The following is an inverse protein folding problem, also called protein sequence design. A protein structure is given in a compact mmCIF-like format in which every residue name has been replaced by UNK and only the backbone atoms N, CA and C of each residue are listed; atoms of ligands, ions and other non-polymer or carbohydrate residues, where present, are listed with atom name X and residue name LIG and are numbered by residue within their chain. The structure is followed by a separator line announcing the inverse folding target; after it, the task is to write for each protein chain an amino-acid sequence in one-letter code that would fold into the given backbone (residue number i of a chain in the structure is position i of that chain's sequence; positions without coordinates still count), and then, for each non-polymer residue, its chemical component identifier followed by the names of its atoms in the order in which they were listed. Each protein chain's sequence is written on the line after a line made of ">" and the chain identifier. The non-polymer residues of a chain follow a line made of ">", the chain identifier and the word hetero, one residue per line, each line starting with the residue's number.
data_IF_538307536938
#
_entry.id   IF_538307536938
#
_cell.length_a   1.000
_cell.length_b   1.000
_cell.length_c   1.000
_cell.angle_alpha   90.00
_cell.angle_beta   90.00
_cell.angle_gamma   90.00
#
_symmetry.space_group_name_H-M   'P 1'
#
loop_
_entity.id
_entity.type
_entity.pdbx_description
1 polymer ?
#
# COMPACT_ATOMS: atom_id res chain seq x y z
N UNK A 1 -0.09 33.50 57.54
CA UNK A 1 -0.27 35.42 57.87
C UNK A 1 0.43 36.18 56.80
N UNK A 2 -1.13 37.22 56.44
CA UNK A 2 -1.18 37.99 55.56
C UNK A 2 0.17 38.28 54.34
N UNK A 3 -0.70 38.08 52.78
CA UNK A 3 -1.24 39.37 52.64
C UNK A 3 -2.11 39.53 51.25
N UNK A 4 -3.22 40.23 51.67
CA UNK A 4 -3.95 41.47 50.57
C UNK A 4 -3.14 41.44 49.19
N UNK A 5 -3.48 42.14 48.32
CA UNK A 5 -3.34 43.85 47.81
C UNK A 5 -4.37 43.73 47.04
N UNK A 6 -5.20 45.14 46.87
CA UNK A 6 -6.62 45.36 46.72
C UNK A 6 -7.03 45.68 45.17
N UNK A 7 -7.82 45.61 45.24
CA UNK A 7 -8.86 46.45 44.08
C UNK A 7 -8.54 48.32 44.16
N UNK A 8 -8.25 48.34 43.44
CA UNK A 8 -8.23 50.28 42.97
C UNK A 8 -9.17 50.60 42.01
N UNK A 9 -10.09 51.31 42.07
CA UNK A 9 -11.29 51.85 41.51
C UNK A 9 -11.02 53.05 40.91
N UNK A 10 -11.68 53.25 39.65
CA UNK A 10 -12.52 54.34 38.42
C UNK A 10 -11.07 55.47 38.54
N UNK A 11 -11.12 55.76 37.37
CA UNK A 11 -11.98 56.83 36.90
C UNK A 11 -12.29 57.05 35.18
N UNK A 12 -13.52 57.60 34.94
CA UNK A 12 -14.05 57.47 33.61
C UNK A 12 -13.62 59.01 32.94
N UNK A 13 -13.71 59.01 31.76
CA UNK A 13 -13.69 60.59 30.88
C UNK A 13 -14.46 59.39 29.42
N UNK A 14 -16.32 60.00 30.01
CA UNK A 14 -16.83 59.77 28.75
C UNK A 14 -16.95 60.85 27.96
N UNK A 15 -17.01 61.04 26.12
CA UNK A 15 -17.46 62.17 25.53
C UNK A 15 -16.38 62.62 24.56
N UNK A 16 -16.76 62.40 23.18
CA UNK A 16 -17.41 62.84 22.24
C UNK A 16 -17.32 62.18 20.96
N UNK A 17 -18.58 61.38 20.30
CA UNK A 17 -18.48 61.37 18.77
C UNK A 17 -17.79 60.36 18.56
N UNK A 18 -18.51 59.23 17.59
CA UNK A 18 -18.66 58.47 16.31
C UNK A 18 -18.27 59.48 14.90
N UNK A 19 -17.74 58.24 14.06
CA UNK A 19 -18.08 57.60 13.23
C UNK A 19 -18.25 56.29 13.51
N UNK A 20 -18.97 55.53 13.09
CA UNK A 20 -19.09 54.02 12.93
C UNK A 20 -18.85 53.84 11.60
N UNK A 21 -17.58 53.48 11.89
CA UNK A 21 -16.20 52.28 10.91
C UNK A 21 -16.48 51.28 11.45
N UNK A 22 -17.02 50.41 11.28
CA UNK A 22 -17.12 48.89 11.59
C UNK A 22 -16.37 48.37 11.16
N UNK A 23 -15.45 48.04 12.75
CA UNK A 23 -14.89 46.72 12.60
C UNK A 23 -15.52 45.41 12.21
N UNK A 24 -15.34 45.46 11.40
CA UNK A 24 -16.11 44.09 10.36
C UNK A 24 -14.81 42.95 11.27
N UNK A 25 -15.21 42.17 12.13
CA UNK A 25 -14.70 40.68 12.18
C UNK A 25 -14.48 40.22 11.59
N UNK A 26 -13.13 39.73 11.24
CA UNK A 26 -12.22 39.20 9.85
C UNK A 26 -13.41 37.92 9.65
N UNK A 27 -13.87 37.90 8.26
CA UNK A 27 -14.56 36.83 7.87
C UNK A 27 -13.47 35.74 7.82
N UNK A 28 -14.50 34.57 8.34
CA UNK A 28 -13.87 32.82 8.22
C UNK A 28 -13.56 32.51 7.20
N UNK A 29 -11.70 31.92 6.92
CA UNK A 29 -11.79 31.01 6.50
C UNK A 29 -11.99 29.98 6.04
N UNK A 30 -13.04 29.60 4.96
CA UNK A 30 -14.16 28.90 4.48
C UNK A 30 -13.58 27.75 3.46
N UNK A 31 -12.61 28.41 2.44
CA UNK A 31 -11.94 27.82 1.73
C UNK A 31 -11.38 26.96 1.81
N UNK A 32 -10.03 27.79 2.35
CA UNK A 32 -9.25 26.68 3.10
C UNK A 32 -9.56 25.22 3.76
N UNK A 33 -10.39 25.04 4.66
CA UNK A 33 -10.76 23.87 5.40
C UNK A 33 -11.80 23.04 4.54
N UNK A 34 -12.38 23.85 3.65
CA UNK A 34 -12.97 22.79 2.24
C UNK A 34 -11.99 22.38 1.09
N UNK A 35 -11.20 23.42 0.81
CA UNK A 35 -10.11 22.60 0.03
C UNK A 35 -9.30 22.10 0.36
N UNK A 36 -9.14 21.80 1.88
CA UNK A 36 -8.18 20.99 2.87
C UNK A 36 -8.93 19.35 2.75
N UNK A 37 -10.50 19.88 2.65
CA UNK A 37 -11.03 18.35 3.23
C UNK A 37 -11.22 18.01 1.46
N UNK A 38 -11.35 18.53 0.42
CA UNK A 38 -11.36 17.97 -1.14
C UNK A 38 -10.29 17.11 -1.28
N UNK A 39 -9.17 18.00 -0.31
CA UNK A 39 -7.82 17.37 -0.97
C UNK A 39 -7.76 15.95 -0.13
N UNK A 40 -8.11 15.66 1.25
CA UNK A 40 -8.07 14.61 1.88
C UNK A 40 -8.71 13.58 1.42
N UNK A 41 -10.43 14.02 1.02
CA UNK A 41 -10.96 12.82 0.32
C UNK A 41 -10.87 12.19 -1.20
N UNK A 42 -9.59 13.29 -1.43
CA UNK A 42 -9.21 13.16 -2.90
C UNK A 42 -7.78 11.79 -2.43
N UNK A 43 -7.22 12.25 -1.81
CA UNK A 43 -5.70 11.56 -1.12
C UNK A 43 -6.46 10.07 -0.79
N UNK A 44 -7.91 10.30 0.19
CA UNK A 44 -8.74 8.98 0.45
C UNK A 44 -9.27 8.14 -0.90
N UNK A 45 -9.53 8.63 -1.56
CA UNK A 45 -9.76 8.02 -3.06
C UNK A 45 -9.04 7.23 -3.78
N UNK A 46 -7.52 8.04 -3.50
CA UNK A 46 -6.26 8.08 -4.39
C UNK A 46 -5.74 6.65 -3.70
N UNK A 47 -6.11 6.63 -2.56
CA UNK A 47 -5.01 5.17 -1.70
C UNK A 47 -6.31 4.31 -1.24
N UNK A 48 -7.28 4.45 -1.33
CA UNK A 48 -8.58 3.31 -1.66
C UNK A 48 -8.37 2.53 -2.97
N UNK A 49 -7.91 3.70 -4.24
CA UNK A 49 -7.91 2.92 -5.53
C UNK A 49 -6.39 2.24 -5.57
N UNK A 50 -5.62 3.16 -5.05
CA UNK A 50 -4.19 2.28 -4.93
C UNK A 50 -4.02 1.20 -4.36
N UNK A 51 -5.09 1.23 -3.23
CA UNK A 51 -5.37 -0.04 -2.53
C UNK A 51 -6.07 -1.43 -3.35
N UNK A 52 -6.68 -0.76 -4.53
CA UNK A 52 -7.40 -1.59 -5.59
C UNK A 52 -6.38 -1.97 -6.59
N UNK A 53 -5.73 -1.46 -6.71
CA UNK A 53 -4.77 -1.71 -8.06
C UNK A 53 -3.61 -2.42 -7.23
N UNK A 54 -3.07 -1.92 -6.24
CA UNK A 54 -2.30 -2.55 -5.59
C UNK A 54 -2.55 -4.26 -5.17
N UNK A 55 -4.28 -4.31 -4.63
CA UNK A 55 -4.52 -5.66 -4.59
C UNK A 55 -4.67 -6.33 -6.23
N UNK A 56 -4.58 -5.75 -7.23
CA UNK A 56 -4.41 -6.17 -8.25
C UNK A 56 -2.96 -6.46 -8.61
N UNK A 57 -2.12 -6.16 -7.75
CA UNK A 57 -0.65 -6.02 -8.24
C UNK A 57 -0.14 -7.00 -7.16
N UNK A 58 -0.43 -7.31 -6.37
CA UNK A 58 0.22 -7.60 -5.03
C UNK A 58 -0.80 -8.75 -4.12
N UNK A 59 -2.12 -9.20 -4.15
CA UNK A 59 -2.83 -10.07 -4.54
C UNK A 59 -2.07 -11.35 -5.08
N UNK A 60 -2.41 -12.55 -4.99
CA UNK A 60 -2.25 -13.40 -6.14
C UNK A 60 -3.12 -12.98 -7.35
N UNK A 61 -2.02 -12.50 -8.34
CA UNK A 61 -2.77 -12.00 -9.22
C UNK A 61 -3.59 -13.66 -9.89
N UNK A 62 -4.96 -13.68 -10.36
CA UNK A 62 -5.19 -14.91 -10.61
C UNK A 62 -4.50 -14.94 -12.32
N UNK A 63 -3.57 -14.17 -12.51
CA UNK A 63 -2.42 -14.37 -13.82
C UNK A 63 -1.28 -13.23 -13.37
N UNK A 64 -0.58 -13.29 -12.72
CA UNK A 64 0.59 -12.67 -12.64
C UNK A 64 1.79 -12.76 -11.49
N UNK A 65 3.04 -13.28 -12.05
CA UNK A 65 3.67 -14.05 -11.78
C UNK A 65 3.86 -15.10 -10.24
N UNK A 66 3.80 -16.40 -11.14
CA UNK A 66 4.16 -17.71 -10.88
C UNK A 66 4.95 -17.41 -9.77
N UNK A 67 5.62 -17.83 -8.04
CA UNK A 67 6.75 -17.86 -7.99
C UNK A 67 7.64 -18.49 -8.61
N UNK A 68 8.80 -18.27 -8.77
CA UNK A 68 10.27 -18.82 -9.39
C UNK A 68 10.24 -20.11 -9.10
N UNK A 69 9.70 -20.84 -7.81
CA UNK A 69 9.81 -22.38 -7.35
C UNK A 69 8.40 -22.85 -8.20
N UNK A 70 7.49 -22.51 -8.43
CA UNK A 70 6.17 -22.89 -9.51
C UNK A 70 7.11 -23.18 -10.73
N UNK A 71 7.63 -22.30 -11.48
CA UNK A 71 7.74 -22.76 -12.46
C UNK A 71 9.38 -23.63 -12.56
N UNK A 72 9.93 -24.01 -11.61
CA UNK A 72 10.94 -24.65 -11.29
C UNK A 72 9.87 -26.22 -11.66
N UNK A 73 8.75 -26.17 -10.45
CA UNK A 73 7.81 -27.18 -10.63
C UNK A 73 7.35 -27.86 -11.75
N UNK A 74 7.24 -26.75 -12.36
CA UNK A 74 6.67 -26.72 -14.00
C UNK A 74 7.58 -27.65 -14.68
N UNK A 75 8.76 -27.19 -14.68
CA UNK A 75 9.88 -27.86 -15.77
C UNK A 75 10.48 -28.69 -15.46
N UNK A 76 9.66 -29.71 -13.98
CA UNK A 76 10.62 -30.68 -13.18
C UNK A 76 11.32 -31.59 -14.40
N UNK A 77 10.42 -32.03 -15.21
CA UNK A 77 11.16 -33.35 -16.17
C UNK A 77 12.30 -32.69 -16.86
N UNK A 78 12.41 -31.46 -17.64
CA UNK A 78 13.05 -30.55 -18.13
C UNK A 78 14.04 -30.42 -17.47
N UNK A 79 14.47 -29.93 -16.74
CA UNK A 79 15.21 -30.01 -15.21
C UNK A 79 15.97 -30.90 -14.97
N UNK A 80 15.10 -31.96 -15.13
CA UNK A 80 15.44 -33.43 -14.39
C UNK A 80 15.98 -33.60 -12.60
N UNK A 81 14.93 -32.77 -11.96
CA UNK A 81 14.89 -32.73 -10.55
C UNK A 81 14.69 -33.96 -9.75
N UNK A 82 15.16 -34.45 -9.31
CA UNK A 82 14.97 -35.82 -8.21
C UNK A 82 13.42 -35.59 -7.49
N UNK A 83 13.17 -36.80 -7.43
CA UNK A 83 12.23 -36.72 -6.01
C UNK A 83 12.00 -35.94 -5.04
N UNK A 84 13.41 -35.68 -4.32
CA UNK A 84 13.66 -34.69 -3.29
C UNK A 84 13.86 -34.03 -3.07
N UNK A 85 14.00 -33.47 -4.58
CA UNK A 85 14.65 -32.03 -5.09
C UNK A 85 12.93 -31.53 -5.04
N UNK A 86 11.83 -31.84 -5.98
CA UNK A 86 10.69 -31.91 -5.79
C UNK A 86 10.05 -31.61 -4.62
N UNK A 87 10.21 -32.33 -3.87
CA UNK A 87 9.05 -32.47 -2.46
C UNK A 87 9.77 -31.46 -1.82
N UNK A 88 11.11 -30.90 -1.88
CA UNK A 88 11.73 -29.65 -1.05
C UNK A 88 11.05 -28.77 -1.77
N UNK A 89 10.85 -28.18 -3.12
CA UNK A 89 10.52 -27.06 -3.80
C UNK A 89 8.76 -27.19 -3.44
N UNK A 90 7.90 -27.98 -3.36
CA UNK A 90 6.35 -27.91 -3.04
C UNK A 90 6.38 -27.82 -1.43
N UNK A 91 7.35 -28.15 -0.73
CA UNK A 91 7.24 -27.47 1.01
C UNK A 91 7.25 -26.31 0.90
N UNK A 92 8.75 -25.72 0.27
CA UNK A 92 9.27 -23.89 0.03
C UNK A 92 7.82 -23.36 -0.24
N UNK A 93 7.53 -24.39 -1.32
CA UNK A 93 6.30 -22.89 -1.97
C UNK A 93 5.06 -22.99 -1.14
N UNK A 94 4.69 -24.09 -0.18
CA UNK A 94 3.60 -24.23 0.61
C UNK A 94 3.98 -23.33 1.78
N UNK A 95 4.97 -23.51 2.12
CA UNK A 95 5.06 -22.57 3.72
C UNK A 95 5.37 -21.29 3.11
N UNK A 96 5.66 -20.60 2.06
CA UNK A 96 5.78 -18.88 1.52
C UNK A 96 4.47 -18.89 1.32
N UNK A 97 3.48 -19.68 0.73
CA UNK A 97 1.92 -19.37 0.44
C UNK A 97 1.04 -19.07 1.34
N UNK A 98 1.57 -19.89 2.58
CA UNK A 98 0.64 -19.77 3.92
C UNK A 98 1.29 -18.64 4.56
N UNK A 99 2.35 -18.48 4.58
CA UNK A 99 3.41 -16.95 5.31
C UNK A 99 2.81 -15.89 4.48
N UNK A 100 2.81 -15.56 3.03
CA UNK A 100 2.27 -14.82 2.15
C UNK A 100 1.04 -14.07 2.68
N UNK A 101 -0.14 -14.89 2.38
CA UNK A 101 -1.50 -14.95 2.92
C UNK A 101 -1.93 -14.34 4.21
N UNK A 102 -1.21 -14.90 5.56
CA UNK A 102 -0.89 -14.33 7.15
C UNK A 102 -0.53 -12.89 6.77
N UNK A 103 0.51 -12.33 6.08
CA UNK A 103 1.06 -10.88 6.00
C UNK A 103 0.31 -10.29 4.89
N UNK A 104 -0.44 -10.62 4.16
CA UNK A 104 -1.44 -9.81 3.19
C UNK A 104 -2.95 -9.48 3.77
N UNK A 105 -3.36 -10.73 4.92
CA UNK A 105 -4.02 -9.96 5.49
C UNK A 105 -3.98 -9.12 6.59
N UNK A 106 -3.36 -9.17 7.27
CA UNK A 106 -2.04 -8.22 8.25
C UNK A 106 -1.77 -6.36 7.65
N UNK A 107 -1.26 -6.86 6.20
CA UNK A 107 -1.55 -5.33 5.12
C UNK A 107 -2.71 -4.70 5.09
N UNK A 108 -3.40 -5.95 4.70
CA UNK A 108 -4.97 -5.29 4.12
C UNK A 108 -5.59 -4.64 5.80
N UNK A 109 -5.62 -5.27 6.93
CA UNK A 109 -6.04 -4.94 7.87
C UNK A 109 -5.73 -3.34 8.40
N UNK A 110 -4.03 -3.31 8.20
CA UNK A 110 -2.97 -2.08 8.12
C UNK A 110 -4.12 -0.76 7.72
N UNK A 111 -3.90 -1.28 5.95
CA UNK A 111 -4.33 -0.36 5.15
C UNK A 111 -5.91 -0.09 5.84
N UNK A 112 -6.63 -0.65 6.25
CA UNK A 112 -8.26 -0.39 6.50
C UNK A 112 -8.31 0.24 7.62
N UNK A 113 -6.80 0.21 8.74
CA UNK A 113 -7.43 1.14 9.64
C UNK A 113 -6.38 2.60 9.26
N UNK A 114 -5.87 2.82 8.30
CA UNK A 114 -5.40 3.48 7.77
C UNK A 114 -6.22 4.88 7.02
N UNK A 115 -7.25 4.12 6.63
CA UNK A 115 -7.75 4.78 6.01
C UNK A 115 -8.76 5.44 6.75
N UNK A 116 -9.85 4.86 8.10
CA UNK A 116 -10.08 5.50 9.09
C UNK A 116 -9.43 6.30 9.94
N UNK A 117 -8.44 6.07 10.25
CA UNK A 117 -7.50 7.16 10.68
C UNK A 117 -7.66 8.28 9.86
N UNK A 118 -7.77 8.65 8.15
CA UNK A 118 -7.59 9.38 7.34
C UNK A 118 -9.06 10.34 7.74
N UNK A 119 -9.91 9.94 7.59
CA UNK A 119 -11.78 10.18 8.03
C UNK A 119 -12.07 10.72 9.06
N UNK A 120 -11.49 11.26 10.13
CA UNK A 120 -11.17 12.23 11.13
C UNK A 120 -11.08 13.72 10.82
N UNK A 121 -12.14 14.25 11.37
CA UNK A 121 -11.86 15.62 10.97
C UNK A 121 -11.51 16.52 12.66
N UNK A 122 -10.49 16.67 13.05
CA UNK A 122 -9.58 17.13 11.80
C UNK A 122 -8.33 15.61 11.78
N UNK A 123 -7.74 15.46 10.55
CA UNK A 123 -6.59 14.87 11.06
C UNK A 123 -5.80 14.37 11.64
N UNK A 124 -5.71 13.34 12.83
CA UNK A 124 -4.38 13.76 13.76
C UNK A 124 -3.22 12.93 12.94
N UNK A 125 -1.94 13.41 12.76
CA UNK A 125 -1.13 13.03 11.75
C UNK A 125 -0.25 11.92 12.62
N UNK A 126 0.02 11.86 13.79
CA UNK A 126 1.03 11.20 14.76
C UNK A 126 0.09 9.95 14.29
N UNK A 127 -1.00 9.15 14.32
CA UNK A 127 -1.10 8.17 14.35
C UNK A 127 -1.18 7.30 13.08
N UNK A 128 -1.47 8.57 11.63
CA UNK A 128 -1.40 8.37 10.68
C UNK A 128 0.16 7.75 10.10
N UNK A 129 0.71 8.43 10.88
CA UNK A 129 2.27 8.54 10.51
C UNK A 129 3.10 6.92 10.62
N UNK A 130 2.37 7.02 12.37
CA UNK A 130 2.29 5.41 12.89
C UNK A 130 2.12 4.33 11.70
N UNK A 131 0.67 4.22 11.33
CA UNK A 131 0.22 2.98 10.74
C UNK A 131 0.35 3.22 9.30
N UNK A 132 0.97 4.48 8.27
CA UNK A 132 1.80 4.39 7.58
C UNK A 132 3.27 3.52 7.07
N UNK A 133 3.69 4.29 7.87
CA UNK A 133 5.12 3.15 8.62
C UNK A 133 4.93 1.39 8.30
N UNK A 134 3.96 1.02 9.35
CA UNK A 134 3.26 -0.36 9.69
C UNK A 134 2.91 -1.02 8.13
N UNK A 135 2.22 -0.09 7.77
CA UNK A 135 1.66 -0.30 6.05
C UNK A 135 2.96 -0.61 5.18
N UNK A 136 3.97 0.25 5.22
CA UNK A 136 5.18 -0.09 4.56
C UNK A 136 6.22 -1.53 4.89
N UNK A 137 6.38 -1.18 6.29
CA UNK A 137 7.12 -2.32 7.09
C UNK A 137 6.32 -3.65 6.49
N UNK A 138 5.22 -3.97 6.78
CA UNK A 138 4.45 -5.09 5.94
C UNK A 138 4.50 -5.43 4.48
N UNK A 139 4.57 -4.09 3.76
CA UNK A 139 5.04 -4.64 2.33
C UNK A 139 6.27 -4.79 2.25
N UNK A 140 7.61 -4.28 2.84
CA UNK A 140 8.70 -4.81 2.61
C UNK A 140 9.14 -6.37 3.40
N UNK A 141 8.35 -6.48 4.20
CA UNK A 141 7.95 -8.26 4.95
C UNK A 141 7.94 -9.01 4.09
N UNK A 142 6.46 -8.71 3.45
CA UNK A 142 6.29 -10.17 2.29
C UNK A 142 7.27 -10.28 1.19
N UNK A 143 7.72 -8.97 0.66
CA UNK A 143 8.41 -9.00 -0.41
C UNK A 143 9.87 -9.58 -0.04
N UNK A 144 10.53 -9.70 0.97
CA UNK A 144 11.65 -10.01 1.50
C UNK A 144 11.22 -11.61 1.89
N UNK A 145 10.34 -11.89 2.41
CA UNK A 145 9.95 -13.56 2.30
C UNK A 145 10.15 -14.08 0.77
N UNK A 146 9.39 -13.37 -0.55
CA UNK A 146 9.16 -13.89 -1.51
C UNK A 146 10.55 -14.02 -2.20
N UNK A 147 11.51 -13.61 -1.64
CA UNK A 147 12.62 -13.11 -2.26
C UNK A 147 13.41 -14.27 -1.49
N UNK A 148 13.21 -14.46 0.25
CA UNK A 148 14.26 -15.80 0.89
C UNK A 148 13.52 -17.06 -0.11
N UNK A 149 12.25 -17.53 -0.48
CA UNK A 149 11.90 -18.54 -0.51
C UNK A 149 12.36 -19.16 -2.09
N UNK A 150 12.61 -17.57 -3.08
CA UNK A 150 12.79 -17.73 -4.99
C UNK A 150 14.81 -17.99 -4.07
N UNK A 151 15.97 -18.20 -3.27
CA UNK A 151 16.87 -17.91 -2.99
C UNK A 151 16.98 -19.44 -2.52
N UNK A 152 16.03 -19.74 -1.79
CA UNK A 152 16.08 -21.08 -0.67
C UNK A 152 15.55 -22.41 -2.01
N UNK A 153 14.69 -21.87 -3.00
CA UNK A 153 14.19 -22.62 -4.03
C UNK A 153 15.60 -22.81 -5.00
N UNK A 154 15.91 -21.80 -5.14
CA UNK A 154 17.53 -22.28 -6.03
C UNK A 154 18.83 -22.65 -5.63
N UNK A 155 19.05 -22.59 -4.05
CA UNK A 155 19.79 -23.68 -3.22
C UNK A 155 19.54 -25.19 -3.32
N UNK A 156 18.14 -25.42 -3.90
CA UNK A 156 17.69 -26.90 -4.32
C UNK A 156 18.09 -27.28 -5.30
N UNK A 157 18.69 -26.07 -6.44
CA UNK A 157 18.93 -26.95 -7.69
C UNK A 157 20.66 -27.07 -7.89
N UNK A 158 21.19 -27.77 -8.48
CA UNK A 158 22.71 -27.76 -9.41
C UNK A 158 23.28 -26.82 -9.99
N UNK A 159 24.25 -26.35 -10.02
CA UNK A 159 24.67 -25.27 -10.94
C UNK A 159 23.93 -25.33 -12.70
N UNK A 160 23.90 -26.73 -12.94
CA UNK A 160 23.65 -27.35 -14.59
C UNK A 160 22.08 -26.89 -14.45
N UNK A 161 21.20 -27.27 -13.68
CA UNK A 161 19.47 -27.08 -13.17
C UNK A 161 19.42 -25.57 -13.32
N UNK A 162 19.98 -24.22 -12.72
CA UNK A 162 19.78 -23.21 -12.74
C UNK A 162 19.97 -22.44 -13.96
N UNK A 163 21.63 -23.18 -14.97
CA UNK A 163 21.18 -22.49 -15.87
C UNK A 163 20.54 -23.14 -17.08
N UNK A 164 19.78 -24.05 -16.79
CA UNK A 164 19.14 -24.64 -17.72
C UNK A 164 17.70 -23.61 -17.28
N UNK A 165 17.09 -23.54 -16.54
CA UNK A 165 16.36 -23.09 -15.84
C UNK A 165 16.19 -20.98 -16.16
N UNK A 166 17.84 -20.64 -16.31
CA UNK A 166 17.76 -19.59 -17.12
C UNK A 166 17.20 -19.35 -18.68
N UNK A 167 17.51 -20.44 -19.20
CA UNK A 167 17.30 -20.70 -21.03
C UNK A 167 15.84 -21.01 -21.18
N UNK A 168 15.24 -21.92 -20.16
CA UNK A 168 13.84 -22.13 -20.46
C UNK A 168 13.01 -20.89 -19.35
N UNK A 169 12.98 -19.77 -19.02
CA UNK A 169 12.26 -18.78 -18.92
C UNK A 169 13.07 -17.74 -19.53
N UNK A 170 14.03 -17.53 -20.51
CA UNK A 170 14.18 -16.68 -21.90
C UNK A 170 13.74 -16.75 -22.93
N UNK A 171 12.66 -18.11 -23.18
CA UNK A 171 12.64 -18.78 -24.41
C UNK A 171 10.88 -18.30 -24.36
N UNK A 172 10.59 -17.92 -25.42
CA UNK A 172 9.19 -17.16 -25.22
C UNK A 172 7.98 -18.18 -26.05
N UNK A 173 8.52 -19.50 -26.21
CA UNK A 173 7.22 -20.65 -26.32
C UNK A 173 6.69 -21.38 -25.70
N UNK A 174 6.26 -21.08 -24.26
CA UNK A 174 5.54 -21.52 -23.59
C UNK A 174 4.47 -20.63 -22.40
N UNK A 175 3.56 -20.15 -23.45
CA UNK A 175 1.84 -19.68 -23.12
C UNK A 175 2.04 -18.06 -22.30
N UNK A 176 2.64 -17.22 -22.31
CA UNK A 176 2.18 -16.30 -22.26
C UNK A 176 2.30 -14.97 -23.33
N UNK A 177 1.63 -14.38 -23.77
CA UNK A 177 1.77 -13.42 -24.62
C UNK A 177 2.38 -11.99 -23.92
N UNK A 178 3.67 -11.86 -24.32
CA UNK A 178 4.60 -10.78 -24.14
C UNK A 178 3.62 -9.78 -24.74
N UNK A 179 3.46 -8.74 -23.67
CA UNK A 179 2.24 -7.53 -24.17
C UNK A 179 3.57 -6.48 -25.46
N UNK A 180 3.20 -6.20 -26.31
CA UNK A 180 4.09 -6.09 -27.47
C UNK A 180 4.51 -4.72 -26.92
N UNK A 181 6.11 -4.37 -26.76
CA UNK A 181 6.84 -3.22 -26.43
C UNK A 181 6.10 -2.15 -27.40
N UNK A 182 5.18 -1.34 -27.07
CA UNK A 182 4.53 -0.39 -27.73
C UNK A 182 3.23 -0.35 -27.94
N UNK A 183 2.35 -1.24 -27.34
CA UNK A 183 0.88 -1.04 -26.84
C UNK A 183 0.58 -0.77 -25.86
N UNK A 184 0.16 0.96 -25.92
CA UNK A 184 -0.46 1.88 -25.86
C UNK A 184 -2.07 0.98 -24.65
N UNK A 185 -2.00 0.82 -23.40
CA UNK A 185 -3.11 0.15 -22.71
C UNK A 185 -4.20 1.97 -22.95
N UNK A 186 -4.78 1.86 -24.07
CA UNK A 186 -6.20 2.33 -23.91
C UNK A 186 -7.27 1.67 -22.94
N UNK A 187 -7.59 1.90 -21.76
CA UNK A 187 -8.49 1.27 -20.69
C UNK A 187 -9.70 1.31 -22.25
N UNK A 188 -10.76 0.26 -22.61
CA UNK A 188 -11.42 -0.03 -22.84
C UNK A 188 -12.62 -0.01 -22.15
N UNK A 189 -13.23 1.39 -21.64
CA UNK A 189 -14.18 1.78 -21.08
C UNK A 189 -15.30 0.93 -21.04
N UNK A 190 -15.35 -0.09 -21.84
CA UNK A 190 -17.05 -0.80 -22.26
C UNK A 190 -17.11 -2.07 -21.19
N UNK A 191 -16.15 -2.04 -20.40
CA UNK A 191 -16.79 -3.62 -19.41
C UNK A 191 -15.81 -3.28 -18.10
N UNK A 192 -17.29 -2.46 -17.28
CA UNK A 192 -17.06 -2.59 -15.98
C UNK A 192 -18.24 -2.44 -15.34
N UNK A 193 -19.22 -3.12 -15.99
CA UNK A 193 -20.58 -3.78 -16.06
C UNK A 193 -20.54 -5.17 -15.97
N UNK A 194 -20.80 -5.81 -15.39
CA UNK A 194 -21.27 -7.03 -14.99
C UNK A 194 -21.65 -7.19 -13.49
N UNK A 195 -22.49 -7.74 -12.62
CA UNK A 195 -23.01 -8.12 -11.82
C UNK A 195 -22.19 -9.01 -11.02
#
# INVERSE_FOLDING_TARGET
>A
MRTHIPFGLFLALLALATPAAALEPTAPIPAAHEELGRSLDELIGQLHDLGGRWREHFAPSPRGERPLITLMLRYKDELGLSADQVQSLERLRADFQREAIRRDADLRIAVMDLAALLEKDPVDLGPVEAKLREVERLRVDLRLARIRAIEQGKSQLTAEQRAKLRTLLAEPEHGWPRPRRGAALTPRADRLFSF
#
